data_IF_175324261578
#
_entry.id   IF_175324261578
#
_cell.length_a   1.000
_cell.length_b   1.000
_cell.length_c   1.000
_cell.angle_alpha   90.00
_cell.angle_beta   90.00
_cell.angle_gamma   90.00
#
_symmetry.space_group_name_H-M   'P 1'
#
loop_
_entity.id
_entity.type
_entity.pdbx_description
1 polymer ?
#
# COMPACT_ATOMS: atom_id res chain seq x y z
N UNK A 1 -9.70 50.33 49.36
CA UNK A 1 -9.73 49.14 48.39
C UNK A 1 -11.66 48.30 48.06
N UNK A 2 -12.16 49.33 47.89
CA UNK A 2 -13.75 48.65 48.05
C UNK A 2 -14.94 49.38 46.69
N UNK A 3 -14.11 49.97 45.64
CA UNK A 3 -14.83 49.99 44.71
C UNK A 3 -14.83 49.52 43.30
N UNK A 4 -13.56 48.47 43.06
CA UNK A 4 -13.00 47.42 42.26
C UNK A 4 -14.62 45.92 42.17
N UNK A 5 -14.50 45.63 43.63
CA UNK A 5 -15.34 44.72 43.59
C UNK A 5 -16.77 44.72 43.24
N UNK A 6 -17.38 46.11 43.42
CA UNK A 6 -18.38 46.29 43.11
C UNK A 6 -18.98 45.95 41.80
N UNK A 7 -18.23 45.93 41.17
CA UNK A 7 -18.54 45.93 39.23
C UNK A 7 -18.21 44.69 38.71
N UNK A 8 -17.38 43.94 39.47
CA UNK A 8 -17.27 43.15 38.78
C UNK A 8 -18.63 41.91 39.21
N UNK A 9 -19.07 42.27 40.19
CA UNK A 9 -20.31 41.37 40.62
C UNK A 9 -21.50 41.57 39.74
N UNK A 10 -22.02 43.07 39.16
CA UNK A 10 -23.13 43.81 38.50
C UNK A 10 -22.71 43.05 36.94
N UNK A 11 -21.32 42.73 36.47
CA UNK A 11 -21.70 42.53 35.25
C UNK A 11 -21.81 40.91 34.92
N UNK A 12 -21.38 40.32 36.28
CA UNK A 12 -21.46 38.32 36.48
C UNK A 12 -23.03 37.99 36.50
N UNK A 13 -24.04 39.01 37.40
CA UNK A 13 -25.25 38.87 37.43
C UNK A 13 -25.62 38.91 36.17
N UNK A 14 -25.48 40.27 35.40
CA UNK A 14 -26.52 40.73 34.37
C UNK A 14 -25.57 39.33 33.43
N UNK A 15 -24.31 38.90 33.19
CA UNK A 15 -24.40 37.33 32.35
C UNK A 15 -25.53 36.23 32.58
N UNK A 16 -25.57 35.96 33.77
CA UNK A 16 -26.40 34.80 34.70
C UNK A 16 -28.12 34.90 34.50
N UNK A 17 -28.51 36.35 34.36
CA UNK A 17 -29.92 36.66 34.33
C UNK A 17 -29.99 36.54 32.47
N UNK A 18 -29.27 37.44 31.38
CA UNK A 18 -29.66 36.98 30.28
C UNK A 18 -29.31 35.75 29.51
N UNK A 19 -28.97 34.72 30.24
CA UNK A 19 -28.73 32.84 30.08
C UNK A 19 -29.92 32.41 30.57
N UNK A 20 -30.28 33.05 31.52
CA UNK A 20 -31.67 32.28 32.38
C UNK A 20 -32.91 32.91 30.93
N UNK A 21 -33.09 33.77 30.75
CA UNK A 21 -34.14 34.68 29.86
C UNK A 21 -33.82 33.85 28.11
N UNK A 22 -32.70 33.45 28.17
CA UNK A 22 -32.52 32.87 26.28
C UNK A 22 -33.07 31.03 26.58
N UNK A 23 -33.23 31.09 28.20
CA UNK A 23 -33.63 29.13 28.04
C UNK A 23 -34.68 29.50 28.62
N UNK A 24 -35.80 30.26 28.51
CA UNK A 24 -36.93 30.53 28.95
C UNK A 24 -38.02 30.69 27.78
N UNK A 25 -37.08 30.96 26.94
CA UNK A 25 -38.20 31.01 25.62
C UNK A 25 -37.92 30.11 24.62
N UNK A 26 -37.21 28.56 25.06
CA UNK A 26 -37.38 27.67 23.94
C UNK A 26 -38.65 27.49 23.83
N UNK A 27 -39.48 27.21 22.50
CA UNK A 27 -40.07 26.51 22.65
C UNK A 27 -40.36 25.04 22.98
N UNK A 28 -40.87 24.58 24.02
CA UNK A 28 -41.29 23.62 24.49
C UNK A 28 -41.62 22.38 23.13
N UNK A 29 -40.42 21.67 23.32
CA UNK A 29 -40.59 20.88 21.80
C UNK A 29 -42.59 20.05 21.85
N UNK A 30 -43.18 20.44 21.50
CA UNK A 30 -44.23 19.79 21.52
C UNK A 30 -44.53 18.54 20.53
N UNK A 31 -43.98 17.76 20.93
CA UNK A 31 -44.33 16.45 20.64
C UNK A 31 -45.40 16.45 19.46
N UNK A 32 -45.74 16.31 18.22
CA UNK A 32 -46.40 16.38 17.01
C UNK A 32 -47.16 15.58 17.46
N UNK A 33 -48.79 15.52 17.71
CA UNK A 33 -49.89 14.37 17.91
C UNK A 33 -49.41 13.61 17.13
N UNK A 34 -49.82 11.89 17.07
CA UNK A 34 -49.50 11.14 16.12
C UNK A 34 -50.27 11.20 15.12
N UNK A 35 -49.53 10.74 13.52
CA UNK A 35 -50.82 11.46 12.50
C UNK A 35 -51.96 10.26 12.48
N UNK A 36 -52.84 10.55 12.14
CA UNK A 36 -54.37 9.66 11.99
C UNK A 36 -53.70 8.96 10.92
N UNK A 37 -54.18 7.57 10.65
CA UNK A 37 -53.97 6.72 9.67
C UNK A 37 -54.56 6.93 8.05
N UNK A 38 -55.73 8.11 8.13
CA UNK A 38 -56.51 8.29 7.35
C UNK A 38 -55.82 9.28 6.17
N UNK A 39 -55.18 10.32 6.83
CA UNK A 39 -54.08 10.93 6.47
C UNK A 39 -52.95 10.80 5.95
N UNK A 40 -52.55 9.63 6.67
CA UNK A 40 -51.06 9.30 6.19
C UNK A 40 -51.34 8.13 4.51
N UNK A 41 -52.85 7.65 5.22
CA UNK A 41 -52.74 6.66 3.57
C UNK A 41 -53.41 7.62 2.68
N UNK A 42 -54.13 8.88 2.73
CA UNK A 42 -54.59 9.83 1.74
C UNK A 42 -53.07 10.71 1.17
N UNK A 43 -52.23 10.48 2.03
CA UNK A 43 -50.81 11.12 1.27
C UNK A 43 -50.07 10.24 0.31
N UNK A 44 -49.86 9.01 0.81
CA UNK A 44 -49.45 8.00 -0.25
C UNK A 44 -49.97 7.91 -1.40
N UNK A 45 -51.30 7.99 -1.38
CA UNK A 45 -52.25 8.26 -2.60
C UNK A 45 -52.21 9.31 -3.39
N UNK A 46 -52.01 10.27 -2.72
CA UNK A 46 -52.37 11.72 -3.34
C UNK A 46 -50.72 12.28 -4.18
N UNK A 47 -49.98 12.06 -2.70
CA UNK A 47 -48.66 12.04 -3.50
C UNK A 47 -47.50 11.34 -4.21
N UNK A 48 -47.87 10.18 -4.02
CA UNK A 48 -47.33 8.91 -4.62
C UNK A 48 -45.96 8.41 -4.61
N UNK A 49 -46.43 8.77 -2.70
CA UNK A 49 -44.80 8.90 -2.27
C UNK A 49 -44.65 7.61 -1.06
N UNK A 50 -44.09 6.95 -1.21
CA UNK A 50 -44.27 5.49 -0.54
C UNK A 50 -43.87 6.03 1.42
N UNK A 51 -43.00 7.21 1.20
CA UNK A 51 -42.40 7.32 2.75
C UNK A 51 -43.41 8.55 3.45
N UNK A 52 -44.09 8.60 4.19
CA UNK A 52 -44.84 9.39 5.30
C UNK A 52 -43.98 10.33 6.23
N UNK A 53 -43.16 11.46 6.34
CA UNK A 53 -42.75 11.95 7.23
C UNK A 53 -43.26 13.14 8.12
N UNK A 54 -43.44 12.28 9.71
CA UNK A 54 -43.70 13.67 10.20
C UNK A 54 -42.31 14.75 10.79
N UNK A 55 -43.13 15.90 10.95
CA UNK A 55 -42.11 16.97 10.88
C UNK A 55 -41.64 16.70 12.84
N UNK A 56 -39.88 16.28 13.06
CA UNK A 56 -39.39 16.02 14.19
C UNK A 56 -39.01 14.79 14.49
N UNK A 57 -39.06 14.15 13.45
CA UNK A 57 -38.14 12.46 13.11
C UNK A 57 -36.82 12.56 13.15
N UNK A 58 -35.74 12.09 13.52
CA UNK A 58 -34.56 11.99 13.86
C UNK A 58 -33.85 11.80 12.25
N UNK A 59 -34.66 11.34 11.23
CA UNK A 59 -33.93 10.93 9.89
C UNK A 59 -33.73 12.35 9.58
N UNK A 60 -32.56 12.20 9.09
CA UNK A 60 -32.22 13.60 8.15
C UNK A 60 -32.68 13.90 6.50
N UNK A 61 -32.76 15.00 6.03
CA UNK A 61 -32.92 14.70 4.41
C UNK A 61 -32.86 14.12 3.40
N UNK A 62 -31.65 13.55 3.63
CA UNK A 62 -30.62 12.46 2.98
C UNK A 62 -31.00 11.28 3.10
N UNK A 63 -31.20 11.03 4.29
CA UNK A 63 -31.87 9.51 4.96
C UNK A 63 -33.17 9.03 4.17
N UNK A 64 -34.01 10.11 4.55
CA UNK A 64 -35.21 10.04 4.36
C UNK A 64 -35.24 9.37 2.49
N UNK A 65 -34.52 10.15 1.52
CA UNK A 65 -34.31 10.40 0.16
C UNK A 65 -33.81 8.44 -0.07
N UNK A 66 -32.76 8.19 1.07
CA UNK A 66 -32.29 6.68 0.63
C UNK A 66 -33.41 5.89 1.04
N UNK A 67 -33.88 5.86 1.91
CA UNK A 67 -35.20 5.19 2.02
C UNK A 67 -36.41 5.58 1.37
N UNK A 68 -36.94 6.31 0.82
CA UNK A 68 -38.03 6.52 -0.04
C UNK A 68 -37.47 5.88 -1.80
N UNK A 69 -35.67 5.97 -1.73
CA UNK A 69 -35.56 5.20 -3.31
C UNK A 69 -35.99 3.98 -2.98
N UNK A 70 -34.89 3.21 -1.72
CA UNK A 70 -35.70 1.74 -1.62
C UNK A 70 -37.23 1.12 -1.57
N UNK A 71 -37.78 2.36 -0.72
CA UNK A 71 -39.09 1.47 -1.11
C UNK A 71 -39.65 2.03 -2.20
N UNK A 72 -38.98 2.71 -3.47
CA UNK A 72 -40.04 3.02 -4.95
C UNK A 72 -39.08 1.94 -5.34
N UNK A 73 -38.26 1.45 -5.02
CA UNK A 73 -37.54 0.06 -6.28
C UNK A 73 -38.14 -0.95 -5.52
N UNK A 74 -38.59 -1.00 -4.70
CA UNK A 74 -38.90 -2.91 -4.23
C UNK A 74 -40.19 -3.06 -4.99
N UNK A 75 -39.52 -4.61 -4.99
CA UNK A 75 -40.84 -5.44 -5.83
C UNK A 75 -42.19 -5.27 -5.26
N UNK A 76 -42.33 -6.09 -4.04
CA UNK A 76 -43.44 -5.85 -3.30
C UNK A 76 -44.20 -3.98 -3.13
N UNK A 77 -44.98 -4.09 -2.81
CA UNK A 77 -46.05 -2.88 -1.77
C UNK A 77 -45.67 -2.53 -1.09
N UNK A 78 -44.52 -1.87 -0.52
CA UNK A 78 -43.91 -1.11 1.43
C UNK A 78 -44.22 -0.13 1.23
N UNK A 79 -45.03 0.76 2.43
CA UNK A 79 -45.36 1.58 2.45
C UNK A 79 -44.54 2.15 4.20
N UNK A 80 -44.15 3.66 4.59
CA UNK A 80 -43.56 3.72 5.46
C UNK A 80 -43.74 4.68 6.26
N UNK A 81 -43.96 4.98 7.91
CA UNK A 81 -44.19 5.98 8.34
C UNK A 81 -42.67 6.76 9.20
N UNK A 82 -42.62 7.46 9.01
CA UNK A 82 -41.15 7.83 10.26
C UNK A 82 -41.74 9.22 11.19
N UNK A 83 -41.97 8.76 12.04
CA UNK A 83 -41.81 9.61 13.50
C UNK A 83 -40.78 10.18 14.30
N UNK A 84 -40.99 11.19 14.85
CA UNK A 84 -40.18 11.53 16.65
C UNK A 84 -40.26 10.17 17.07
N UNK A 85 -38.96 10.54 18.20
CA UNK A 85 -38.75 9.00 18.82
C UNK A 85 -39.78 9.06 20.10
N UNK A 86 -40.34 8.10 20.40
CA UNK A 86 -41.37 8.02 21.68
C UNK A 86 -42.75 7.84 21.11
N UNK A 87 -43.12 8.55 19.81
CA UNK A 87 -44.03 8.47 19.58
C UNK A 87 -45.58 7.75 19.91
N UNK A 88 -45.03 6.26 19.78
CA UNK A 88 -45.74 5.44 20.31
C UNK A 88 -45.16 4.51 20.90
N UNK A 89 -46.04 3.57 22.38
CA UNK A 89 -44.92 2.74 22.98
C UNK A 89 -45.41 1.41 21.95
N UNK A 90 -45.21 0.16 22.88
CA UNK A 90 -44.92 -1.12 22.20
C UNK A 90 -46.63 -1.62 21.86
N UNK A 91 -47.55 -1.21 22.61
CA UNK A 91 -48.73 -1.63 22.96
C UNK A 91 -49.73 -0.99 22.18
N UNK A 92 -49.49 0.49 21.60
CA UNK A 92 -49.81 1.29 20.73
C UNK A 92 -49.87 1.60 19.58
N UNK A 93 -48.49 1.01 19.09
CA UNK A 93 -47.74 0.95 17.79
C UNK A 93 -48.73 -0.28 17.54
N UNK A 94 -48.92 -1.47 17.83
CA UNK A 94 -49.20 -2.31 17.03
C UNK A 94 -50.78 -2.02 16.17
N UNK A 95 -52.00 -1.83 17.25
CA UNK A 95 -53.13 -1.00 16.61
C UNK A 95 -52.82 0.02 15.45
N UNK A 96 -51.82 1.02 15.85
CA UNK A 96 -51.97 1.89 14.68
C UNK A 96 -51.36 1.25 13.21
N UNK A 97 -50.46 0.21 13.56
CA UNK A 97 -50.02 -0.27 12.25
C UNK A 97 -50.95 -1.12 11.84
N UNK A 98 -51.86 -1.63 12.21
CA UNK A 98 -53.33 -2.69 11.79
C UNK A 98 -54.21 -1.60 11.11
N UNK A 99 -54.07 -0.18 11.74
CA UNK A 99 -54.95 0.69 11.12
C UNK A 99 -54.65 0.79 9.27
N UNK A 100 -53.02 1.64 9.70
CA UNK A 100 -52.96 1.04 8.04
C UNK A 100 -52.80 1.03 7.29
N UNK A 101 -52.95 -0.35 7.66
CA UNK A 101 -53.29 -1.57 6.50
C UNK A 101 -54.64 -2.06 6.12
N UNK A 102 -55.28 -1.72 7.21
CA UNK A 102 -56.46 -1.57 6.85
C UNK A 102 -56.93 -0.22 5.79
N UNK A 103 -56.24 0.30 5.85
CA UNK A 103 -56.86 1.92 5.07
C UNK A 103 -55.85 1.40 3.83
N UNK A 104 -55.00 1.09 3.44
CA UNK A 104 -54.46 0.38 2.23
C UNK A 104 -55.00 -0.61 1.68
N UNK A 105 -55.86 -1.26 2.56
CA UNK A 105 -56.86 -2.13 1.45
C UNK A 105 -58.01 -1.61 1.57
N UNK A 106 -58.40 -1.08 2.06
CA UNK A 106 -59.66 0.14 1.85
C UNK A 106 -59.30 0.56 0.20
N UNK A 107 -58.09 1.38 -0.30
CA UNK A 107 -57.92 2.11 -0.73
C UNK A 107 -57.22 1.19 -1.90
N UNK A 108 -57.37 -0.13 -1.72
CA UNK A 108 -57.45 -1.08 -3.55
C UNK A 108 -55.79 -1.54 -2.97
N UNK A 109 -55.31 -1.60 -1.80
CA UNK A 109 -53.96 -2.47 -1.69
C UNK A 109 -53.95 -3.40 -0.84
N UNK A 110 -55.11 -4.61 -1.17
CA UNK A 110 -54.97 -5.50 -0.08
C UNK A 110 -53.39 -6.37 -0.07
N UNK A 111 -52.92 -6.32 -0.47
CA UNK A 111 -51.48 -7.03 -0.31
C UNK A 111 -50.47 -5.72 -0.37
N UNK A 112 -49.96 -5.41 0.95
CA UNK A 112 -49.09 -4.57 1.14
C UNK A 112 -48.18 -4.70 2.27
N UNK A 113 -46.89 -4.30 2.52
CA UNK A 113 -46.02 -3.96 4.00
C UNK A 113 -46.21 -2.74 4.41
N UNK A 114 -46.43 -2.46 5.64
CA UNK A 114 -46.48 -1.28 6.59
C UNK A 114 -45.71 -1.15 7.51
N UNK A 115 -44.22 -0.16 7.42
CA UNK A 115 -43.49 0.19 8.39
C UNK A 115 -43.73 1.33 8.79
N UNK A 116 -43.45 1.17 10.40
CA UNK A 116 -43.36 2.60 11.10
C UNK A 116 -42.27 2.54 11.85
N UNK A 117 -41.40 3.75 11.39
CA UNK A 117 -40.25 3.95 12.15
C UNK A 117 -40.47 4.93 13.25
N UNK A 118 -40.04 4.27 14.71
CA UNK A 118 -40.26 5.30 15.65
C UNK A 118 -38.89 5.62 16.43
N UNK A 119 -38.43 6.73 16.05
CA UNK A 119 -36.93 7.31 16.31
C UNK A 119 -36.26 6.44 15.37
N UNK A 120 -35.38 5.53 15.95
CA UNK A 120 -34.68 4.27 15.58
C UNK A 120 -35.46 2.81 15.35
N UNK A 121 -36.41 2.98 16.21
CA UNK A 121 -37.03 1.33 16.34
C UNK A 121 -37.88 1.34 14.92
N UNK A 122 -37.74 0.33 14.53
CA UNK A 122 -38.23 -0.38 13.52
C UNK A 122 -39.37 -1.40 13.65
N UNK A 123 -40.66 -1.17 13.03
CA UNK A 123 -42.06 -2.33 13.27
C UNK A 123 -43.00 -2.01 12.34
N UNK A 124 -43.45 -3.60 11.70
CA UNK A 124 -43.44 -3.99 10.14
C UNK A 124 -45.02 -4.85 10.79
N UNK A 125 -45.74 -4.59 10.01
CA UNK A 125 -47.06 -5.75 9.66
C UNK A 125 -47.29 -5.89 8.30
N UNK A 126 -47.62 -7.08 7.45
CA UNK A 126 -47.57 -7.60 6.19
C UNK A 126 -49.34 -8.13 6.15
N UNK A 127 -49.71 -8.00 5.10
CA UNK A 127 -51.14 -8.52 4.27
C UNK A 127 -50.72 -9.46 3.22
N UNK A 128 -49.46 -9.36 2.50
CA UNK A 128 -48.85 -9.79 2.03
C UNK A 128 -47.93 -11.29 2.49
N UNK A 129 -47.72 -11.41 3.69
CA UNK A 129 -46.86 -12.12 4.14
C UNK A 129 -48.03 -12.67 5.48
N UNK A 130 -47.51 -14.20 5.57
CA UNK A 130 -48.15 -15.14 6.78
C UNK A 130 -47.77 -13.73 8.65
N UNK A 131 -49.09 -14.17 9.03
CA UNK A 131 -48.80 -13.48 10.38
C UNK A 131 -47.15 -13.65 11.08
N UNK A 132 -47.11 -12.68 11.85
CA UNK A 132 -45.85 -12.70 12.19
C UNK A 132 -44.52 -12.39 11.42
N UNK A 133 -43.99 -12.91 10.44
CA UNK A 133 -43.53 -12.45 9.44
C UNK A 133 -42.74 -11.35 9.48
N UNK A 134 -43.09 -10.29 9.09
CA UNK A 134 -42.81 -8.90 9.12
C UNK A 134 -42.63 -8.36 10.11
N UNK A 135 -43.03 -8.62 11.13
CA UNK A 135 -42.52 -8.58 12.21
C UNK A 135 -40.62 -9.25 13.01
N UNK A 136 -40.87 -10.18 12.26
CA UNK A 136 -39.65 -10.92 12.29
C UNK A 136 -38.45 -10.65 11.89
N UNK A 137 -38.45 -10.48 10.27
CA UNK A 137 -38.08 -9.93 9.58
C UNK A 137 -37.71 -8.05 9.49
N UNK A 138 -38.24 -7.58 10.15
CA UNK A 138 -37.91 -6.18 10.75
C UNK A 138 -36.97 -6.28 11.71
N UNK A 139 -36.78 -6.91 12.88
CA UNK A 139 -36.41 -7.20 13.86
C UNK A 139 -34.58 -7.85 13.35
N UNK A 140 -34.41 -8.88 12.24
CA UNK A 140 -33.38 -9.35 11.42
C UNK A 140 -32.84 -8.02 11.05
N UNK A 141 -33.91 -7.23 10.47
CA UNK A 141 -32.97 -6.25 9.71
C UNK A 141 -32.28 -5.32 10.69
N UNK A 142 -32.79 -5.07 11.49
CA UNK A 142 -32.12 -4.14 12.65
C UNK A 142 -31.20 -4.30 13.42
N UNK A 143 -31.26 -5.71 13.89
CA UNK A 143 -30.13 -6.67 14.42
C UNK A 143 -28.89 -6.51 13.23
N UNK A 144 -28.89 -6.83 12.32
CA UNK A 144 -28.16 -7.40 11.02
C UNK A 144 -26.99 -5.86 10.90
N UNK A 145 -28.31 -4.67 11.25
CA UNK A 145 -27.58 -3.29 10.98
C UNK A 145 -27.66 -2.56 11.99
N UNK A 146 -26.82 -2.64 13.72
CA UNK A 146 -27.40 -2.27 14.14
C UNK A 146 -26.61 -0.85 14.51
N UNK A 147 -27.21 0.59 14.72
CA UNK A 147 -27.10 1.67 14.77
C UNK A 147 -26.97 2.66 13.41
N UNK A 148 -27.65 1.74 12.44
CA UNK A 148 -27.97 2.13 10.96
C UNK A 148 -29.56 1.96 10.41
N UNK A 149 -30.37 3.09 10.87
CA UNK A 149 -31.48 2.78 10.28
C UNK A 149 -31.79 2.66 8.81
N UNK A 150 -31.10 3.49 7.90
CA UNK A 150 -31.18 3.24 6.65
C UNK A 150 -30.94 1.88 5.90
N UNK A 151 -29.44 1.40 6.10
CA UNK A 151 -29.18 0.24 6.31
C UNK A 151 -30.17 -0.84 6.52
N UNK A 152 -30.84 -0.76 7.77
CA UNK A 152 -31.71 -2.01 8.36
C UNK A 152 -33.08 -1.51 7.78
N UNK A 153 -33.33 -0.19 6.87
CA UNK A 153 -34.76 -0.25 6.25
C UNK A 153 -34.53 -0.75 4.58
N UNK A 154 -32.90 -0.40 3.93
CA UNK A 154 -32.86 -1.72 2.58
C UNK A 154 -32.78 -2.63 2.88
N UNK A 155 -31.94 -3.61 3.92
CA UNK A 155 -32.04 -4.75 4.51
C UNK A 155 -33.84 -4.99 4.21
N UNK A 156 -34.33 -4.58 5.31
CA UNK A 156 -35.69 -4.75 5.63
C UNK A 156 -36.78 -5.36 4.13
N UNK A 157 -36.45 -4.70 3.29
CA UNK A 157 -37.23 -3.78 2.03
C UNK A 157 -36.59 -5.34 0.97
N UNK A 158 -35.29 -5.74 1.17
CA UNK A 158 -35.12 -6.52 0.20
C UNK A 158 -35.68 -7.90 0.68
N UNK A 159 -35.72 -8.27 2.17
CA UNK A 159 -35.88 -9.34 3.12
C UNK A 159 -37.58 -9.89 2.64
N UNK A 160 -38.32 -8.41 2.72
CA UNK A 160 -40.07 -8.43 2.28
C UNK A 160 -39.92 -9.43 1.00
N UNK A 161 -39.03 -8.52 0.06
CA UNK A 161 -39.39 -9.25 -1.87
C UNK A 161 -38.79 -10.65 -1.66
N UNK A 162 -37.73 -11.21 -0.79
CA UNK A 162 -37.16 -12.23 -0.86
C UNK A 162 -38.57 -13.00 -0.01
N UNK A 163 -39.31 -12.78 1.10
CA UNK A 163 -40.33 -13.83 1.77
C UNK A 163 -41.74 -13.36 0.83
N UNK A 164 -41.69 -12.66 0.25
CA UNK A 164 -42.92 -12.96 -1.05
C UNK A 164 -42.92 -13.70 -1.75
N UNK A 165 -41.01 -13.79 -2.62
CA UNK A 165 -40.67 -14.65 -3.61
C UNK A 165 -41.14 -16.19 -3.04
N UNK A 166 -41.05 -16.09 -1.49
CA UNK A 166 -41.25 -17.38 -0.76
C UNK A 166 -39.61 -18.17 -0.77
N UNK A 167 -38.46 -17.24 -0.56
CA UNK A 167 -37.06 -17.32 -0.41
C UNK A 167 -36.85 -17.27 0.96
N UNK A 168 -36.02 -18.80 1.32
CA UNK A 168 -35.39 -18.50 3.23
C UNK A 168 -34.78 -17.88 3.48
N UNK A 169 -33.69 -17.76 2.54
CA UNK A 169 -32.68 -16.63 3.36
C UNK A 169 -32.57 -15.42 3.64
N UNK A 170 -33.98 -14.68 3.10
CA UNK A 170 -35.38 -13.53 3.88
C UNK A 170 -34.70 -13.98 5.52
N UNK A 171 -34.92 -15.37 6.03
CA UNK A 171 -34.88 -15.16 7.66
C UNK A 171 -33.35 -15.14 8.23
N UNK A 172 -32.04 -15.25 6.97
CA UNK A 172 -30.63 -15.18 7.92
C UNK A 172 -30.28 -14.16 8.20
N UNK A 173 -29.20 -14.49 9.79
CA UNK A 173 -28.83 -13.55 10.52
C UNK A 173 -27.93 -12.25 9.79
N UNK A 174 -27.35 -12.53 8.67
CA UNK A 174 -26.41 -11.69 8.41
C UNK A 174 -27.18 -10.70 7.62
N UNK A 175 -26.73 -9.63 7.52
CA UNK A 175 -27.60 -8.20 6.49
C UNK A 175 -27.85 -8.96 5.16
N UNK A 176 -28.85 -8.64 4.52
CA UNK A 176 -29.07 -9.02 3.15
C UNK A 176 -29.60 -7.34 2.74
N UNK A 177 -29.13 -6.81 2.66
CA UNK A 177 -29.13 -5.56 1.95
C UNK A 177 -28.81 -5.63 0.68
N UNK A 178 -29.56 -5.16 -0.14
CA UNK A 178 -29.27 -5.37 -1.67
C UNK A 178 -29.02 -3.90 -2.82
N UNK A 179 -27.57 -3.83 -2.78
CA UNK A 179 -27.67 -2.57 -3.18
C UNK A 179 -28.60 -2.09 -4.61
N UNK A 180 -28.96 -3.22 -5.21
CA UNK A 180 -30.09 -2.81 -6.33
C UNK A 180 -31.57 -2.30 -6.32
N UNK A 181 -31.67 -1.98 -5.33
CA UNK A 181 -33.58 -1.82 -5.09
C UNK A 181 -34.19 -0.22 -4.64
N UNK A 182 -33.24 0.87 -5.39
CA UNK A 182 -33.66 2.34 -5.40
C UNK A 182 -33.16 2.67 -6.34
N UNK A 183 -33.86 3.26 -7.01
CA UNK A 183 -33.42 3.96 -8.55
C UNK A 183 -32.78 5.37 -8.20
N UNK A 184 -31.39 5.43 -8.36
CA UNK A 184 -30.30 6.30 -8.65
C UNK A 184 -29.17 5.75 -9.51
N UNK A 185 -29.56 5.11 -10.73
CA UNK A 185 -28.32 4.37 -11.72
C UNK A 185 -27.27 5.05 -12.30
N UNK A 186 -26.99 6.35 -11.38
CA UNK A 186 -25.57 7.57 -11.64
C UNK A 186 -24.80 7.42 -10.73
N UNK A 187 -24.93 7.40 -9.57
CA UNK A 187 -23.79 7.53 -8.30
C UNK A 187 -23.23 6.19 -8.38
N UNK A 188 -23.78 5.20 -8.32
CA UNK A 188 -22.88 3.92 -7.60
C UNK A 188 -21.79 3.28 -8.16
N UNK A 189 -21.45 3.65 -9.15
CA UNK A 189 -20.09 3.95 -10.18
C UNK A 189 -18.58 4.17 -8.93
N UNK A 190 -19.62 5.29 -7.96
CA UNK A 190 -17.96 5.63 -7.04
C UNK A 190 -18.20 4.92 -5.66
N UNK A 191 -19.65 4.24 -5.10
CA UNK A 191 -19.31 3.71 -4.08
C UNK A 191 -19.09 2.15 -3.61
N UNK A 192 -19.17 1.47 -5.04
CA UNK A 192 -19.34 -0.07 -5.12
C UNK A 192 -17.53 -0.11 -5.36
N UNK A 193 -17.16 1.02 -5.73
CA UNK A 193 -15.43 0.91 -6.18
C UNK A 193 -14.96 1.08 -4.48
N UNK A 194 -16.01 1.91 -3.19
CA UNK A 194 -15.25 1.74 -1.91
C UNK A 194 -15.43 0.56 -1.40
N UNK A 195 -16.08 -0.03 -1.45
CA UNK A 195 -16.57 -1.41 -0.13
C UNK A 195 -15.82 -2.36 -0.94
N UNK A 196 -15.93 -2.67 -1.94
CA UNK A 196 -14.97 -3.58 -3.11
C UNK A 196 -13.64 -3.34 -2.95
N UNK A 197 -13.58 -2.08 -3.28
CA UNK A 197 -11.85 -1.38 -2.49
C UNK A 197 -11.08 -1.10 -1.34
N UNK A 198 -12.30 -1.25 -0.49
CA UNK A 198 -12.03 -0.77 0.70
C UNK A 198 -11.63 -2.51 1.74
N UNK A 199 -12.67 -3.50 1.52
CA UNK A 199 -11.97 -4.76 2.04
C UNK A 199 -10.95 -5.54 0.80
N UNK A 200 -11.17 -5.10 -0.61
CA UNK A 200 -9.71 -5.43 -1.66
C UNK A 200 -8.76 -4.85 -1.41
N UNK A 201 -8.82 -3.41 -1.19
CA UNK A 201 -7.50 -2.72 -0.96
C UNK A 201 -6.75 -2.83 0.53
N UNK A 202 -7.41 -3.81 1.49
CA UNK A 202 -7.09 -4.11 2.75
C UNK A 202 -6.30 -5.13 2.94
N UNK A 203 -7.14 -6.17 1.86
CA UNK A 203 -6.28 -7.59 1.50
C UNK A 203 -5.26 -7.30 0.49
N UNK A 204 -5.41 -6.73 -0.41
CA UNK A 204 -3.88 -6.35 -1.38
C UNK A 204 -3.16 -5.36 -0.83
N UNK A 205 -3.12 -4.53 0.08
CA UNK A 205 -1.70 -3.93 0.76
C UNK A 205 -1.58 -4.36 1.96
N UNK A 206 -2.42 -5.14 2.67
CA UNK A 206 -1.68 -6.25 3.75
C UNK A 206 -1.04 -7.69 3.07
N UNK A 207 -1.31 -8.36 1.75
CA UNK A 207 -1.19 -9.08 1.08
C UNK A 207 0.82 -8.47 0.19
N UNK A 208 0.32 -7.31 -0.36
CA UNK A 208 1.44 -6.23 -0.55
C UNK A 208 2.81 -5.80 0.04
N UNK A 209 2.56 -5.51 1.49
CA UNK A 209 2.94 -5.72 3.01
C UNK A 209 3.88 -7.16 3.16
N UNK A 210 3.19 -7.61 3.01
CA UNK A 210 4.07 -9.29 3.35
C UNK A 210 4.73 -9.52 2.05
N UNK A 211 4.39 -9.28 0.97
CA UNK A 211 5.17 -9.97 -0.58
C UNK A 211 6.43 -8.71 -0.21
N UNK A 212 6.72 -7.57 -0.06
CA UNK A 212 7.23 -6.20 0.50
C UNK A 212 8.53 -6.92 1.54
N UNK A 213 7.70 -7.27 2.60
CA UNK A 213 8.68 -7.80 3.94
C UNK A 213 9.36 -9.15 2.99
N UNK A 214 8.73 -9.63 2.42
CA UNK A 214 9.48 -10.79 1.59
C UNK A 214 10.75 -10.86 0.94
N UNK A 215 10.23 -9.66 0.41
CA UNK A 215 11.20 -9.60 -0.87
C UNK A 215 12.42 -8.54 0.07
N UNK A 216 12.34 -7.34 1.16
CA UNK A 216 13.06 -6.59 1.77
C UNK A 216 13.56 -7.46 2.54
N UNK A 217 13.29 -8.59 2.97
CA UNK A 217 14.15 -10.24 3.69
C UNK A 217 14.67 -10.95 2.83
N UNK A 218 14.22 -10.92 1.49
CA UNK A 218 15.96 -11.84 0.74
C UNK A 218 16.58 -11.14 0.11
N UNK A 219 16.34 -9.14 -0.36
CA UNK A 219 17.45 -8.80 -0.68
C UNK A 219 18.07 -8.33 0.59
N UNK A 220 17.67 -8.57 1.67
CA UNK A 220 18.75 -8.02 2.86
C UNK A 220 19.69 -9.24 3.11
N UNK A 221 18.95 -10.51 3.18
CA UNK A 221 19.83 -11.76 2.93
C UNK A 221 20.86 -11.55 1.74
N UNK A 222 20.74 -11.42 0.60
CA UNK A 222 21.81 -11.33 -0.27
C UNK A 222 22.37 -10.64 -0.49
N UNK A 223 22.32 -9.30 -0.23
CA UNK A 223 23.07 -7.86 -0.05
C UNK A 223 23.87 -8.54 1.20
N UNK A 224 23.67 -9.05 2.73
CA UNK A 224 24.43 -9.21 3.59
C UNK A 224 25.40 -10.36 3.48
N UNK A 225 25.02 -11.47 2.71
CA UNK A 225 25.60 -12.38 2.10
C UNK A 225 27.05 -11.86 1.75
N UNK A 226 26.71 -10.72 0.10
CA UNK A 226 27.88 -10.34 -0.58
C UNK A 226 29.16 -9.36 0.59
N UNK A 227 28.20 -8.96 1.38
CA UNK A 227 29.06 -8.36 2.58
C UNK A 227 30.07 -9.07 3.56
N UNK A 228 29.47 -10.71 3.85
CA UNK A 228 30.37 -11.44 4.97
C UNK A 228 31.40 -11.50 3.95
N UNK A 229 31.14 -12.10 2.49
CA UNK A 229 32.14 -12.23 1.65
C UNK A 229 33.67 -11.62 1.31
N UNK A 230 32.80 -10.04 1.75
CA UNK A 230 33.96 -9.27 1.42
C UNK A 230 34.54 -9.01 2.85
N UNK A 231 33.81 -9.38 3.69
CA UNK A 231 34.68 -9.06 5.35
C UNK A 231 35.41 -10.26 5.66
N UNK A 232 34.96 -11.17 4.95
CA UNK A 232 36.00 -12.72 4.85
C UNK A 232 37.32 -12.15 3.98
N UNK A 233 37.23 -11.63 3.06
CA UNK A 233 38.24 -12.15 1.95
C UNK A 233 39.09 -10.36 2.59
N UNK A 234 38.61 -9.49 3.11
CA UNK A 234 39.46 -8.61 4.04
C UNK A 234 40.50 -8.93 5.12
N UNK A 235 39.27 -10.33 5.80
CA UNK A 235 40.14 -10.80 7.05
C UNK A 235 41.64 -11.73 6.66
N UNK A 236 41.19 -12.58 4.86
CA UNK A 236 42.12 -12.98 4.52
C UNK A 236 43.62 -12.14 4.29
N UNK A 237 43.37 -11.23 3.85
CA UNK A 237 43.94 -9.64 3.03
C UNK A 237 44.74 -9.18 4.33
N UNK A 238 44.53 -9.08 5.39
CA UNK A 238 45.19 -8.88 7.04
C UNK A 238 46.22 -10.22 6.68
N UNK A 239 45.50 -11.23 6.90
CA UNK A 239 46.11 -12.22 7.31
C UNK A 239 47.66 -12.73 6.29
N UNK A 240 47.29 -12.96 4.69
CA UNK A 240 48.09 -12.64 4.13
C UNK A 240 49.27 -11.73 4.50
N UNK A 241 49.40 -10.23 4.88
CA UNK A 241 49.78 -9.43 4.98
C UNK A 241 50.80 -9.43 6.34
N UNK A 242 50.09 -9.96 7.40
CA UNK A 242 50.62 -10.15 8.70
C UNK A 242 52.01 -10.48 8.86
N UNK A 243 52.55 -11.29 8.23
CA UNK A 243 54.28 -12.18 7.72
C UNK A 243 55.12 -10.62 7.51
N UNK A 244 54.84 -10.18 6.62
CA UNK A 244 55.55 -9.13 6.08
C UNK A 244 55.31 -7.74 6.64
N UNK A 245 54.85 -7.57 7.01
CA UNK A 245 54.11 -6.47 8.41
C UNK A 245 55.08 -6.82 9.51
N UNK A 246 55.02 -7.65 10.18
CA UNK A 246 56.07 -8.23 11.04
C UNK A 246 57.43 -8.58 11.21
N UNK A 247 58.00 -8.63 9.76
CA UNK A 247 59.22 -8.96 9.30
C UNK A 247 59.78 -7.14 8.97
N UNK A 248 59.06 -6.58 8.62
CA UNK A 248 59.24 -4.77 8.19
C UNK A 248 59.66 -4.13 8.89
N UNK A 249 59.04 -4.20 10.68
CA UNK A 249 59.04 -3.68 11.82
C UNK A 249 59.70 -3.06 12.48
N UNK A 250 61.19 -3.01 11.48
CA UNK A 250 62.16 -1.96 11.59
C UNK A 250 61.77 -0.52 11.46
N UNK A 251 61.18 0.24 11.93
CA UNK A 251 61.27 1.69 11.83
C UNK A 251 59.40 2.27 12.15
N UNK A 252 58.67 1.07 12.15
CA UNK A 252 57.29 1.89 12.55
C UNK A 252 56.43 2.45 12.32
N UNK A 253 57.08 3.23 11.36
CA UNK A 253 56.41 3.70 10.06
C UNK A 253 54.87 3.65 9.58
N UNK A 254 54.07 2.02 9.85
CA UNK A 254 53.43 1.45 9.15
C UNK A 254 52.24 1.21 10.44
N UNK A 255 52.73 1.25 12.07
CA UNK A 255 52.14 0.10 13.11
C UNK A 255 50.52 1.22 12.95
N UNK A 256 50.38 2.78 13.15
CA UNK A 256 49.22 3.18 12.74
C UNK A 256 48.13 2.64 11.94
N UNK A 257 48.61 2.64 10.81
CA UNK A 257 47.90 1.99 9.69
C UNK A 257 47.61 0.84 9.63
N UNK A 258 48.08 -0.27 10.35
CA UNK A 258 47.84 -1.49 10.37
C UNK A 258 46.79 -1.73 11.67
N UNK A 259 47.04 -0.89 12.67
CA UNK A 259 45.95 -0.94 13.55
C UNK A 259 44.59 -0.41 12.94
N UNK A 260 44.59 0.59 12.25
CA UNK A 260 42.97 0.78 11.67
C UNK A 260 42.86 -0.13 10.49
N UNK A 261 43.50 -0.64 10.03
CA UNK A 261 43.09 -1.96 9.52
C UNK A 261 42.31 -3.25 9.93
N UNK A 262 43.28 -3.09 11.12
CA UNK A 262 42.70 -4.43 12.09
C UNK A 262 41.40 -3.71 12.65
N UNK A 263 40.93 -2.79 13.21
CA UNK A 263 40.05 -1.84 13.71
C UNK A 263 39.00 -1.99 12.91
N UNK A 264 39.25 -1.59 11.99
CA UNK A 264 38.16 -1.29 10.43
C UNK A 264 37.73 -3.00 10.33
N UNK A 265 38.42 -3.86 10.47
CA UNK A 265 37.94 -5.36 10.18
C UNK A 265 37.09 -5.81 11.06
N UNK A 266 37.39 -5.59 12.62
CA UNK A 266 36.62 -5.86 13.88
C UNK A 266 35.37 -5.34 14.20
N UNK A 267 35.38 -3.86 13.39
CA UNK A 267 34.40 -3.04 13.56
C UNK A 267 33.64 -3.19 12.15
N UNK A 268 34.23 -3.81 11.19
CA UNK A 268 33.26 -4.47 10.24
C UNK A 268 32.25 -5.77 10.68
N UNK A 269 32.78 -6.34 11.04
CA UNK A 269 32.18 -7.84 11.72
C UNK A 269 31.11 -7.62 12.64
N UNK A 270 31.12 -6.37 13.22
CA UNK A 270 30.09 -6.00 14.89
C UNK A 270 29.11 -5.35 13.56
N UNK A 271 29.43 -4.12 12.79
CA UNK A 271 28.50 -3.68 12.01
C UNK A 271 27.42 -4.91 11.11
N UNK A 272 28.10 -5.95 10.72
CA UNK A 272 27.76 -7.01 9.75
C UNK A 272 26.63 -7.81 10.69
N UNK A 273 27.38 -8.11 11.98
CA UNK A 273 26.11 -8.88 12.98
C UNK A 273 24.93 -7.97 13.30
N UNK A 274 25.41 -6.60 13.48
CA UNK A 274 24.02 -6.08 13.79
C UNK A 274 22.96 -5.32 13.14
N UNK A 275 23.61 -5.73 11.28
CA UNK A 275 22.77 -5.90 10.40
C UNK A 275 21.05 -5.77 10.00
N UNK A 276 20.61 -5.32 10.24
CA UNK A 276 18.18 -5.58 10.45
C UNK A 276 18.25 -5.29 9.31
N UNK A 277 18.65 -4.46 8.28
CA UNK A 277 18.04 -3.68 6.92
C UNK A 277 19.05 -3.29 6.15
N UNK A 278 18.79 -3.74 4.98
CA UNK A 278 19.87 -3.38 3.75
C UNK A 278 20.46 -2.29 3.84
N UNK A 279 19.99 -1.13 4.04
CA UNK A 279 20.24 0.14 4.26
C UNK A 279 21.51 0.40 5.17
N UNK A 280 21.64 -0.07 6.24
CA UNK A 280 23.07 -0.43 7.08
C UNK A 280 23.99 -0.80 6.29
N UNK A 281 24.11 -1.81 5.59
CA UNK A 281 24.99 -2.32 4.56
C UNK A 281 26.27 -1.16 4.57
N UNK A 282 25.35 0.29 4.29
CA UNK A 282 26.31 1.19 3.92
C UNK A 282 27.60 1.81 4.64
N UNK A 283 26.75 1.42 6.07
CA UNK A 283 27.90 1.27 7.02
C UNK A 283 29.28 0.83 7.34
N UNK A 284 29.06 -0.93 7.04
CA UNK A 284 30.14 -1.50 7.44
C UNK A 284 30.80 -1.75 5.48
N UNK A 285 30.26 -1.36 4.58
CA UNK A 285 31.14 -1.07 3.41
C UNK A 285 31.77 -0.17 3.37
N UNK A 286 31.36 1.02 4.00
CA UNK A 286 32.28 2.26 4.45
C UNK A 286 33.66 2.05 5.43
N UNK A 287 33.11 0.95 6.46
CA UNK A 287 34.36 0.84 7.06
C UNK A 287 35.14 -0.10 6.76
N UNK A 288 34.86 -1.11 5.95
CA UNK A 288 35.50 -2.02 4.56
C UNK A 288 36.58 -1.29 3.84
N UNK A 289 35.97 0.02 3.16
CA UNK A 289 37.01 0.89 2.37
C UNK A 289 37.76 1.73 3.01
N UNK A 290 37.69 2.25 4.33
CA UNK A 290 38.58 3.11 5.26
C UNK A 290 39.79 1.54 5.27
N UNK A 291 39.30 0.66 5.80
CA UNK A 291 40.13 -0.30 6.37
C UNK A 291 40.97 -0.81 5.19
N UNK A 292 40.30 -1.05 3.77
CA UNK A 292 41.26 -1.29 2.83
C UNK A 292 41.88 -0.25 1.98
N UNK A 293 41.82 1.02 2.30
CA UNK A 293 42.70 2.39 2.39
C UNK A 293 43.98 1.66 3.15
N UNK A 294 43.57 1.66 4.51
CA UNK A 294 44.67 1.48 5.76
C UNK A 294 45.73 0.68 5.25
N UNK A 295 45.17 -0.56 4.46
CA UNK A 295 46.05 -2.02 4.09
C UNK A 295 46.60 -1.14 2.74
N UNK A 296 46.42 -0.87 2.34
CA UNK A 296 47.02 -0.08 0.92
C UNK A 296 48.06 0.61 1.59
N UNK A 297 48.09 1.61 2.25
CA UNK A 297 49.17 2.95 2.70
C UNK A 297 50.09 1.73 3.34
N UNK A 298 49.30 0.57 4.11
CA UNK A 298 50.58 -0.28 5.33
C UNK A 298 51.70 -1.05 3.71
N UNK A 299 51.02 -1.59 2.79
CA UNK A 299 51.44 -2.44 1.67
C UNK A 299 52.49 -1.38 1.14
N UNK A 300 52.03 -0.04 0.56
CA UNK A 300 53.06 0.80 0.18
C UNK A 300 54.54 0.68 0.81
N UNK A 301 54.06 1.30 2.26
CA UNK A 301 55.19 1.49 3.50
C UNK A 301 56.04 0.19 3.24
N UNK A 302 55.56 -0.52 3.59
CA UNK A 302 56.30 -2.62 3.91
C UNK A 302 57.37 -2.23 2.28
N UNK A 303 56.86 -2.19 1.29
CA UNK A 303 57.31 -1.98 0.07
C UNK A 303 58.30 -0.71 -0.36
N UNK A 304 58.54 0.06 0.73
CA UNK A 304 59.24 1.16 -0.06
C UNK A 304 58.33 2.05 -0.86
N UNK A 305 57.59 2.09 -1.32
CA UNK A 305 56.62 2.92 -2.48
C UNK A 305 55.86 3.72 -1.68
N UNK A 306 55.66 4.89 -2.23
CA UNK A 306 54.81 6.09 -2.38
C UNK A 306 53.48 5.63 -1.97
N UNK A 307 53.24 6.59 -0.69
CA UNK A 307 51.54 6.45 0.26
C UNK A 307 50.58 6.51 -1.39
N UNK A 308 49.73 5.73 -1.66
CA UNK A 308 48.41 5.74 -2.47
C UNK A 308 47.69 6.90 -2.34
N UNK A 309 47.25 7.82 -3.07
CA UNK A 309 46.33 8.90 -3.03
C UNK A 309 45.04 8.09 -2.41
N UNK A 310 43.94 9.23 -1.50
CA UNK A 310 43.22 8.68 -1.17
C UNK A 310 41.99 8.73 -2.39
N UNK A 311 41.78 7.71 -2.88
CA UNK A 311 41.21 7.97 -4.29
C UNK A 311 40.00 6.88 -3.74
N UNK A 312 38.77 7.21 -4.82
CA UNK A 312 37.60 5.91 -4.76
C UNK A 312 37.37 4.75 -5.42
N UNK A 313 37.21 3.49 -4.52
CA UNK A 313 37.55 2.17 -4.74
C UNK A 313 38.06 1.92 -6.27
N UNK A 314 38.29 0.53 -6.78
CA UNK A 314 38.34 0.42 -8.08
C UNK A 314 36.87 -0.20 -8.51
N UNK A 315 36.14 0.74 -9.13
CA UNK A 315 35.09 0.58 -9.75
C UNK A 315 34.31 -1.06 -10.06
N UNK A 316 35.23 -1.73 -11.05
CA UNK A 316 35.14 -3.09 -11.35
C UNK A 316 34.95 -3.91 -10.13
N UNK A 317 35.82 -4.20 -8.96
CA UNK A 317 35.82 -4.30 -7.59
C UNK A 317 36.25 -3.75 -6.76
N UNK A 318 35.49 -2.86 -5.67
CA UNK A 318 35.81 -2.36 -4.97
C UNK A 318 36.89 -3.05 -3.85
N UNK A 319 37.48 -4.28 -3.66
CA UNK A 319 38.03 -5.66 -3.09
C UNK A 319 39.49 -4.95 -3.47
N UNK A 320 39.43 -4.38 -4.40
CA UNK A 320 41.08 -4.10 -5.19
C UNK A 320 41.60 -3.01 -4.64
N UNK A 321 40.72 -1.98 -3.52
CA UNK A 321 41.11 -0.95 -2.96
C UNK A 321 41.17 0.00 -3.79
N UNK A 322 41.94 1.02 -3.44
CA UNK A 322 42.33 2.39 -4.28
C UNK A 322 42.85 2.38 -5.89
N UNK A 323 41.71 3.17 -6.59
CA UNK A 323 41.90 3.42 -8.10
C UNK A 323 43.36 4.03 -7.54
N UNK A 324 44.16 4.14 -9.70
CA UNK A 324 45.19 4.53 -9.33
C UNK A 324 45.18 5.72 -10.43
N UNK A 325 44.30 5.34 -11.31
CA UNK A 325 43.86 6.25 -12.59
C UNK A 325 42.44 6.08 -12.58
N UNK A 326 41.83 6.77 -13.31
CA UNK A 326 40.15 6.66 -14.38
C UNK A 326 40.65 6.16 -15.96
N UNK A 327 39.68 5.45 -16.00
CA UNK A 327 39.41 4.53 -17.50
C UNK A 327 38.41 4.90 -18.12
N UNK A 328 38.80 4.82 -19.10
CA UNK A 328 37.05 5.17 -20.46
C UNK A 328 36.47 4.00 -20.87
N UNK A 329 35.32 3.76 -19.92
CA UNK A 329 34.68 2.09 -20.36
C UNK A 329 33.54 2.71 -20.14
N UNK A 330 32.51 1.69 -20.69
CA UNK A 330 31.09 1.72 -20.66
C UNK A 330 30.68 0.26 -20.33
N UNK A 331 29.63 -0.73 -19.80
CA UNK A 331 28.52 -2.01 -19.46
C UNK A 331 28.02 -1.66 -21.09
N UNK A 332 28.04 -3.19 -21.26
CA UNK A 332 26.76 -3.53 -22.41
C UNK A 332 25.98 -2.83 -22.93
N UNK A 333 25.66 -2.08 -23.60
CA UNK A 333 24.72 -1.06 -24.25
C UNK A 333 24.63 0.15 -23.32
N UNK A 334 25.91 0.12 -22.73
CA UNK A 334 25.43 1.63 -21.93
C UNK A 334 26.02 2.78 -22.05
N UNK A 335 26.70 3.94 -22.00
CA UNK A 335 27.13 5.16 -22.46
C UNK A 335 28.17 5.34 -21.91
N UNK A 336 29.68 4.99 -22.41
CA UNK A 336 31.07 6.05 -22.55
C UNK A 336 31.53 6.52 -20.72
N UNK A 337 32.03 6.40 -20.11
CA UNK A 337 31.89 7.28 -18.93
C UNK A 337 33.62 6.81 -18.48
N UNK A 338 34.31 7.97 -17.46
CA UNK A 338 35.47 8.05 -16.66
C UNK A 338 35.34 7.13 -15.54
N UNK A 339 35.40 5.90 -14.78
CA UNK A 339 35.60 4.96 -14.01
C UNK A 339 36.88 5.01 -13.20
N UNK A 340 36.59 5.28 -12.11
CA UNK A 340 37.87 4.77 -11.09
C UNK A 340 38.68 3.16 -10.80
N UNK A 341 39.77 3.31 -12.01
CA UNK A 341 40.58 1.97 -11.41
C UNK A 341 41.81 1.19 -11.13
N UNK A 342 41.72 0.46 -10.43
CA UNK A 342 42.76 -0.28 -9.75
C UNK A 342 44.04 -0.57 -11.17
N UNK A 343 45.27 -0.34 -10.62
CA UNK A 343 46.00 -1.10 -11.60
C UNK A 343 46.24 -2.02 -12.77
N UNK A 344 45.71 -3.19 -12.19
CA UNK A 344 45.14 -4.31 -13.03
C UNK A 344 44.16 -4.02 -13.95
N UNK A 345 43.01 -3.30 -13.21
CA UNK A 345 41.49 -3.48 -14.09
C UNK A 345 41.62 -2.64 -15.35
N UNK A 346 42.29 -1.24 -14.71
CA UNK A 346 42.97 0.02 -15.69
C UNK A 346 43.62 -0.80 -16.86
N UNK A 347 44.66 -1.54 -16.94
CA UNK A 347 45.56 -1.71 -17.98
C UNK A 347 44.36 -3.33 -18.90
N UNK A 348 43.75 -4.00 -18.32
CA UNK A 348 42.50 -5.02 -18.81
C UNK A 348 41.85 -3.93 -19.46
N UNK A 349 41.03 -2.75 -19.63
CA UNK A 349 40.47 -2.31 -20.13
C UNK A 349 41.12 -1.24 -20.84
N UNK A 350 42.81 -1.04 -20.91
CA UNK A 350 43.20 -0.49 -22.17
C UNK A 350 43.61 -1.09 -22.75
N UNK A 351 43.59 -2.43 -22.92
CA UNK A 351 44.25 -3.57 -23.39
C UNK A 351 43.07 -4.15 -24.14
N UNK A 352 42.20 -3.96 -23.94
CA UNK A 352 40.39 -4.72 -24.31
C UNK A 352 39.86 -6.01 -23.86
N UNK A 353 40.48 -5.99 -22.68
CA UNK A 353 40.01 -7.36 -21.86
C UNK A 353 38.68 -7.07 -20.71
N UNK A 354 38.23 -8.02 -20.68
CA UNK A 354 37.33 -7.74 -19.60
C UNK A 354 38.12 -7.94 -18.05
N UNK A 355 37.32 -6.54 -17.49
CA UNK A 355 38.05 -6.58 -15.84
C UNK A 355 37.49 -7.18 -15.15
N UNK A 356 38.28 -7.78 -13.74
CA UNK A 356 37.65 -8.41 -12.61
C UNK A 356 36.47 -7.99 -12.17
N UNK A 357 35.27 -7.87 -12.28
CA UNK A 357 34.27 -7.74 -11.95
C UNK A 357 33.89 -8.17 -10.93
N UNK A 358 33.28 -7.64 -9.80
CA UNK A 358 32.48 -7.56 -8.60
C UNK A 358 31.04 -8.33 -8.72
N UNK A 359 31.14 -9.73 -8.93
CA UNK A 359 29.90 -9.99 -9.29
C UNK A 359 29.08 -10.18 -7.99
N UNK A 360 27.55 -10.20 -7.89
CA UNK A 360 27.05 -10.48 -6.80
C UNK A 360 25.94 -11.58 -6.77
N UNK A 361 25.01 -11.88 -6.09
CA UNK A 361 23.92 -12.75 -6.13
C UNK A 361 22.65 -11.84 -6.28
N UNK A 362 22.02 -12.08 -7.57
CA UNK A 362 20.45 -11.17 -7.63
C UNK A 362 19.80 -12.80 -8.17
N UNK A 363 18.42 -13.16 -7.31
CA UNK A 363 17.36 -14.13 -7.56
C UNK A 363 17.85 -15.27 -8.16
N UNK A 364 19.24 -15.97 -7.42
CA UNK A 364 19.68 -16.67 -7.98
C UNK A 364 20.77 -17.18 -8.62
N UNK A 365 20.98 -15.86 -9.77
CA UNK A 365 22.07 -15.17 -10.13
C UNK A 365 23.14 -14.36 -10.22
N UNK A 366 24.75 -14.56 -10.71
CA UNK A 366 25.91 -13.61 -10.55
C UNK A 366 25.82 -12.70 -11.36
N UNK A 367 25.63 -11.57 -11.20
CA UNK A 367 25.54 -10.18 -11.91
C UNK A 367 26.66 -9.36 -11.29
N UNK A 368 27.19 -8.85 -12.41
CA UNK A 368 27.91 -7.37 -11.77
C UNK A 368 27.23 -6.82 -10.66
N UNK A 369 27.66 -6.22 -9.88
CA UNK A 369 27.23 -5.62 -8.38
C UNK A 369 26.53 -3.90 -8.93
N UNK A 370 27.14 -3.36 -9.56
CA UNK A 370 26.56 -1.72 -10.51
C UNK A 370 25.05 -2.47 -10.95
N UNK A 371 24.68 -3.52 -11.81
CA UNK A 371 23.78 -3.93 -12.09
C UNK A 371 22.73 -4.88 -11.62
N UNK A 372 23.16 -4.88 -10.07
CA UNK A 372 22.65 -5.91 -9.36
C UNK A 372 21.21 -5.28 -8.46
N UNK A 373 20.68 -4.19 -8.92
CA UNK A 373 18.95 -3.75 -8.43
C UNK A 373 19.47 -2.68 -7.78
N UNK A 374 17.84 -2.40 -7.42
CA UNK A 374 18.21 -1.08 -6.30
C UNK A 374 18.73 -1.78 -4.80
N UNK A 375 18.42 -2.90 -4.20
CA UNK A 375 18.46 -3.44 -2.89
C UNK A 375 20.17 -3.41 -2.87
N UNK A 376 21.18 -3.24 -3.67
CA UNK A 376 22.46 -3.07 -4.01
C UNK A 376 22.55 -1.65 -3.50
N UNK A 377 21.86 -0.68 -3.88
CA UNK A 377 22.77 0.98 -4.06
C UNK A 377 23.08 1.05 -2.85
N UNK A 378 22.93 0.92 -1.50
CA UNK A 378 23.70 1.39 0.33
C UNK A 378 24.65 0.44 -0.22
N UNK A 379 25.01 -1.16 -0.40
CA UNK A 379 26.16 -1.49 -0.59
C UNK A 379 27.30 -0.48 -1.74
N UNK A 380 27.18 -0.05 -2.63
CA UNK A 380 27.83 0.49 -3.70
C UNK A 380 27.72 1.92 -2.80
N UNK A 381 26.71 2.92 -2.34
CA UNK A 381 26.65 3.44 -1.92
C UNK A 381 27.76 4.13 -0.85
N UNK A 382 28.32 3.20 0.35
CA UNK A 382 29.03 2.53 1.48
C UNK A 382 30.53 2.54 0.60
N UNK A 383 30.75 2.37 -0.17
CA UNK A 383 32.55 2.28 -0.75
C UNK A 383 32.69 3.33 -1.36
N UNK A 384 31.33 4.88 -2.43
CA UNK A 384 31.48 5.39 -3.29
C UNK A 384 31.33 6.68 -2.41
N UNK A 385 30.40 6.84 -1.87
CA UNK A 385 29.38 7.88 -1.20
C UNK A 385 30.63 8.61 -0.67
N UNK A 386 31.50 8.74 -0.42
CA UNK A 386 32.59 9.28 0.09
C UNK A 386 33.71 10.15 -0.79
N UNK A 387 33.00 9.98 -1.50
CA UNK A 387 34.15 10.62 -3.28
C UNK A 387 33.28 11.00 -4.27
N UNK A 388 32.29 11.94 -3.92
CA UNK A 388 31.83 13.06 -4.60
C UNK A 388 30.24 11.78 -5.49
N UNK A 389 29.41 13.50 -5.98
CA UNK A 389 28.19 13.30 -6.17
C UNK A 389 27.82 12.40 -7.83
N UNK A 390 29.24 12.55 -8.69
CA UNK A 390 28.81 11.93 -10.13
C UNK A 390 29.23 10.90 -9.76
N UNK A 391 29.72 10.00 -9.13
CA UNK A 391 30.04 8.42 -8.94
C UNK A 391 28.76 8.03 -8.42
N UNK A 392 28.19 8.72 -7.16
CA UNK A 392 26.93 8.14 -6.80
C UNK A 392 25.65 8.53 -7.63
N UNK A 393 25.71 9.44 -8.79
CA UNK A 393 24.56 9.70 -9.63
C UNK A 393 24.88 8.52 -11.14
N UNK A 394 26.43 8.47 -11.35
CA UNK A 394 26.33 6.85 -12.14
C UNK A 394 25.81 5.39 -11.41
N UNK A 395 25.98 5.31 -10.27
CA UNK A 395 25.76 4.16 -9.90
C UNK A 395 23.89 4.24 -9.81
N UNK A 396 23.53 5.48 -9.26
CA UNK A 396 21.95 5.41 -9.60
C UNK A 396 21.86 5.79 -10.87
N UNK A 397 21.95 6.12 -11.60
CA UNK A 397 21.39 6.05 -12.97
C UNK A 397 21.72 4.88 -14.00
N UNK A 398 22.56 3.90 -13.64
CA UNK A 398 22.86 2.50 -13.97
C UNK A 398 21.74 1.87 -13.27
N UNK A 399 21.59 1.58 -12.63
CA UNK A 399 20.42 1.09 -11.91
C UNK A 399 19.34 1.14 -12.35
N UNK A 400 18.86 2.64 -11.90
CA UNK A 400 17.88 3.06 -12.59
C UNK A 400 17.60 2.59 -14.09
N UNK A 401 18.58 2.26 -14.99
CA UNK A 401 18.48 2.29 -16.31
C UNK A 401 18.35 0.22 -16.24
N UNK A 402 18.57 0.05 -15.32
CA UNK A 402 18.31 -1.91 -15.31
C UNK A 402 17.18 -1.74 -14.45
N UNK A 403 16.25 -0.38 -14.43
CA UNK A 403 15.00 -0.90 -13.46
C UNK A 403 13.97 -0.38 -14.42
N UNK A 404 14.27 0.50 -15.49
CA UNK A 404 13.64 0.73 -16.69
C UNK A 404 13.69 -0.06 -17.92
N UNK A 405 14.86 -0.66 -18.27
CA UNK A 405 15.12 -1.45 -19.35
C UNK A 405 14.49 -2.72 -18.80
N UNK A 406 13.69 -2.68 -18.10
CA UNK A 406 13.11 -4.25 -17.54
C UNK A 406 13.18 -5.52 -17.63
N UNK A 407 14.37 -6.20 -17.26
CA UNK A 407 14.70 -7.09 -16.99
C UNK A 407 15.00 -8.19 -18.42
N UNK A 408 15.08 -7.62 -19.22
CA UNK A 408 15.18 -7.84 -20.29
C UNK A 408 16.00 -7.25 -21.51
N UNK A 409 17.66 -7.72 -21.66
CA UNK A 409 18.22 -7.31 -22.40
C UNK A 409 17.88 -7.04 -23.92
N UNK A 410 16.77 -6.53 -24.68
CA UNK A 410 16.96 -6.26 -26.01
C UNK A 410 15.89 -4.94 -26.33
N UNK A 411 16.31 -3.91 -26.63
CA UNK A 411 15.65 -2.93 -27.33
C UNK A 411 15.45 -1.66 -27.27
N UNK A 412 16.51 -0.11 -27.03
CA UNK A 412 16.03 0.41 -27.86
C UNK A 412 15.11 1.60 -27.06
N UNK A 413 15.79 2.62 -26.20
CA UNK A 413 14.96 3.95 -25.82
C UNK A 413 16.52 4.66 -25.03
N UNK A 414 16.91 5.51 -26.16
CA UNK A 414 16.83 6.53 -26.97
C UNK A 414 16.51 8.29 -25.76
N UNK A 415 17.49 8.51 -25.40
CA UNK A 415 17.81 9.63 -25.17
C UNK A 415 17.21 11.08 -24.56
N UNK A 416 17.70 11.64 -23.27
CA UNK A 416 16.50 12.65 -22.29
C UNK A 416 17.69 13.33 -21.34
N UNK A 417 18.65 13.42 -21.58
CA UNK A 417 19.40 14.64 -20.76
C UNK A 417 20.54 15.15 -21.78
N UNK A 418 20.77 16.07 -22.31
CA UNK A 418 21.78 16.89 -22.90
C UNK A 418 21.25 18.43 -23.22
N UNK A 419 21.73 19.81 -22.75
CA UNK A 419 21.27 21.05 -23.25
C UNK A 419 22.30 20.99 -24.31
N UNK A 420 22.03 21.77 -25.58
CA UNK A 420 22.83 22.01 -26.21
C UNK A 420 22.19 22.61 -27.73
N UNK A 421 22.14 24.07 -27.17
CA UNK A 421 21.68 24.93 -28.58
C UNK A 421 22.45 24.31 -29.72
N UNK A 422 21.75 24.56 -30.95
CA UNK A 422 22.05 24.98 -32.29
C UNK A 422 21.94 23.73 -33.54
N UNK A 423 21.01 24.26 -34.06
CA UNK A 423 21.07 24.05 -35.90
C UNK A 423 21.25 23.06 -36.50
N UNK A 424 20.05 22.19 -36.97
CA UNK A 424 19.90 21.88 -38.50
C UNK A 424 18.18 21.51 -38.37
N UNK A 425 17.83 21.95 -39.72
CA UNK A 425 16.31 21.71 -39.95
C UNK A 425 16.82 20.89 -41.06
N UNK A 426 15.81 20.57 -41.27
CA UNK A 426 14.96 18.93 -41.97
C UNK A 426 14.16 18.24 -41.67
N UNK A 427 12.79 18.50 -41.57
CA UNK A 427 11.92 18.37 -42.72
C UNK A 427 11.23 17.27 -42.47
N UNK A 428 9.98 17.06 -41.88
CA UNK A 428 8.86 15.81 -42.08
C UNK A 428 9.06 15.12 -43.55
N UNK A 429 9.05 13.58 -43.84
CA UNK A 429 8.32 13.06 -44.54
C UNK A 429 8.96 11.38 -44.83
N UNK A 430 7.80 10.95 -45.31
CA UNK A 430 7.22 9.58 -45.87
C UNK A 430 7.89 8.52 -44.59
N UNK A 431 7.14 7.44 -44.51
CA UNK A 431 6.39 6.57 -45.92
C UNK A 431 6.80 6.13 -46.35
N UNK A 432 6.53 4.55 -46.33
CA UNK A 432 6.26 3.35 -46.93
C UNK A 432 6.65 1.70 -46.71
N UNK A 433 5.42 1.13 -46.75
CA UNK A 433 5.50 -0.12 -46.53
C UNK A 433 6.48 -1.04 -46.94
N UNK A 434 5.80 -2.38 -47.11
CA UNK A 434 6.39 -3.69 -47.79
C UNK A 434 7.03 -4.69 -47.13
N UNK A 435 6.91 -5.82 -46.14
CA UNK A 435 6.50 -7.25 -46.55
C UNK A 435 7.43 -8.14 -46.91
N UNK A 436 7.19 -9.21 -46.68
CA UNK A 436 8.22 -10.65 -47.18
C UNK A 436 9.10 -10.65 -45.98
N UNK A 437 9.36 -12.38 -45.70
CA UNK A 437 8.03 -13.57 -46.24
C UNK A 437 8.98 -14.77 -45.64
N UNK A 438 8.79 -15.62 -45.02
CA UNK A 438 8.52 -17.11 -45.26
C UNK A 438 9.59 -17.67 -44.70
N UNK A 439 9.91 -18.79 -43.59
CA UNK A 439 11.02 -20.03 -43.76
C UNK A 439 10.86 -20.47 -41.90
N UNK A 440 10.07 -21.14 -41.39
CA UNK A 440 9.77 -22.62 -41.98
C UNK A 440 11.23 -23.50 -41.43
N UNK A 441 11.13 -23.91 -40.29
CA UNK A 441 11.88 -24.95 -39.63
C UNK A 441 11.20 -25.93 -38.65
N UNK A 442 10.34 -27.16 -38.81
CA UNK A 442 10.30 -28.00 -37.91
C UNK A 442 10.93 -29.14 -37.63
N UNK A 443 10.62 -29.35 -36.63
CA UNK A 443 10.78 -30.93 -36.01
C UNK A 443 12.11 -31.65 -36.30
N UNK A 444 12.47 -32.25 -34.95
CA UNK A 444 13.50 -33.24 -34.81
C UNK A 444 12.61 -33.90 -33.18
N UNK A 445 11.98 -34.61 -33.48
CA UNK A 445 11.91 -35.48 -32.16
C UNK A 445 12.94 -36.06 -31.39
N UNK A 446 12.19 -36.85 -30.59
CA UNK A 446 13.05 -38.07 -30.05
C UNK A 446 13.40 -38.69 -28.36
N UNK A 447 12.65 -39.13 -27.75
CA UNK A 447 13.12 -39.86 -26.39
C UNK A 447 13.21 -39.15 -25.05
N UNK A 448 12.41 -38.99 -24.02
CA UNK A 448 11.87 -40.51 -23.75
C UNK A 448 13.04 -41.25 -22.21
N UNK A 449 12.55 -41.22 -21.29
CA UNK A 449 12.99 -41.46 -19.90
C UNK A 449 12.34 -41.43 -18.81
N UNK A 450 11.36 -41.85 -17.99
CA UNK A 450 10.81 -42.18 -16.74
C UNK A 450 12.07 -42.63 -15.97
N UNK A 451 12.63 -42.32 -15.01
CA UNK A 451 12.88 -42.86 -13.57
C UNK A 451 12.27 -42.74 -12.41
N UNK A 452 11.33 -43.24 -11.65
CA UNK A 452 11.08 -43.47 -10.29
C UNK A 452 12.02 -43.26 -9.52
N UNK A 453 11.72 -42.84 -8.25
CA UNK A 453 10.77 -43.86 -7.11
C UNK A 453 11.94 -44.10 -6.48
N UNK A 454 12.11 -43.50 -5.15
CA UNK A 454 13.25 -44.20 -4.31
C UNK A 454 13.08 -43.26 -2.41
N UNK A 455 11.95 -43.96 -1.72
CA UNK A 455 12.25 -43.70 -0.75
C UNK A 455 12.90 -44.06 0.31
N UNK A 456 14.08 -43.87 1.12
CA UNK A 456 14.58 -43.61 2.32
C UNK A 456 13.94 -43.13 3.29
N UNK A 457 13.25 -44.05 4.22
CA UNK A 457 12.72 -43.49 5.53
C UNK A 457 13.95 -43.94 6.45
N UNK A 458 13.73 -42.85 7.26
CA UNK A 458 14.98 -43.10 9.00
C UNK A 458 15.68 -44.16 9.28
N UNK A 459 16.02 -43.99 10.15
CA UNK A 459 16.78 -44.60 11.48
C UNK A 459 18.10 -44.17 12.18
N UNK A 460 17.68 -44.07 13.52
CA UNK A 460 18.81 -43.65 14.57
C UNK A 460 20.15 -44.46 14.02
N UNK A 461 21.01 -43.47 14.48
CA UNK A 461 22.47 -43.90 15.66
C UNK A 461 23.11 -42.52 15.59
#
# INVERSE_FOLDING_TARGET
MTHSLRRAGAAIAALIAGLVVVLALSPAANAAAPPDAQSVVSYWKDKKDPLYVQSGTPLSSDQQDEIRDALKGADSKIYAVALPDGTYDNSTIAPYITSLGKGLAAAGRPRATVVVLDGQTLFAASSALKPGVAGKLSDLSVNANSGDVVAGMKDFVNRIDMAVKGDRSALDSGSQSNPGAGGTAALVGLGAIAVVGGGGYFLYSRNRKKQRAIQEAKDLAAVKQTVDEDVTKFGEEITSLDTDVTLAGEGGRHIGEWQQALDSYEKAKTQLAAVQRADQVREVTQTLEDGRYALAVVKAKVNNQPVPERRAPCFFNPQHGPSVRDVRWAPPGGAVRDVPACAGDAEAVERGFDPQMREVMVDGHRRPYYDAGPAYQPYAYGYYGGFGDVMTGMFIGTMMGSMLSGGWGYGGYGAGYAEGYQDAGGDFGGGGDFGGGGGGWGDFGGGGGDFGGGDFGGGDW
#
